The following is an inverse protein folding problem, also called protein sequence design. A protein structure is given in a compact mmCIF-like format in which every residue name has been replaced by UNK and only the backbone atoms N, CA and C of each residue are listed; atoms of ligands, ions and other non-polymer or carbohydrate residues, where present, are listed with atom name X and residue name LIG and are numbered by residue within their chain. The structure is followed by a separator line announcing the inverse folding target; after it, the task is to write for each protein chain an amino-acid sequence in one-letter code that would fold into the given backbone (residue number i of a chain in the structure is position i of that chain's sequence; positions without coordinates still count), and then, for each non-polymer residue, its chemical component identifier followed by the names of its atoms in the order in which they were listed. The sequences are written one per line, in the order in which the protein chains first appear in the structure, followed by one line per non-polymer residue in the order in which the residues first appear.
data_IF_752103220339
#
_entry.id   IF_752103220339
#
_cell.length_a   1.000
_cell.length_b   1.000
_cell.length_c   1.000
_cell.angle_alpha   90.00
_cell.angle_beta   90.00
_cell.angle_gamma   90.00
#
_symmetry.space_group_name_H-M   'P 1'
#
loop_
_entity.id
_entity.type
_entity.pdbx_description
1 polymer ?
#
# COMPACT_ATOMS: atom_id res chain seq x y z
N UNK A 1 17.25 -1.21 -11.84
CA UNK A 1 18.23 -0.40 -12.15
C UNK A 1 17.85 0.97 -12.36
N UNK A 2 18.78 2.17 -12.12
CA UNK A 2 18.59 3.34 -12.86
C UNK A 2 18.45 3.09 -14.47
N UNK A 3 18.13 4.16 -14.71
CA UNK A 3 18.19 3.99 -16.07
C UNK A 3 18.10 3.17 -16.88
N UNK A 4 16.99 2.23 -16.64
CA UNK A 4 16.55 1.10 -17.63
C UNK A 4 15.53 2.40 -18.82
N UNK A 5 15.48 1.39 -20.21
CA UNK A 5 15.04 2.10 -20.93
C UNK A 5 13.76 1.26 -20.93
N UNK A 6 13.29 0.06 -20.63
CA UNK A 6 12.16 -1.03 -20.34
C UNK A 6 12.47 -1.82 -19.41
N UNK A 7 11.36 -2.42 -18.90
CA UNK A 7 11.62 -3.78 -18.02
C UNK A 7 10.41 -4.80 -18.33
N UNK A 8 10.63 -5.67 -18.14
CA UNK A 8 9.38 -6.40 -17.92
C UNK A 8 9.55 -7.47 -16.89
N UNK A 9 8.30 -8.62 -17.06
CA UNK A 9 7.87 -9.96 -16.05
C UNK A 9 6.98 -10.41 -17.17
N UNK A 10 8.06 -11.89 -16.95
CA UNK A 10 7.58 -13.05 -17.85
C UNK A 10 6.62 -12.48 -19.36
N UNK A 11 8.04 -11.50 -20.16
CA UNK A 11 7.49 -11.15 -21.33
C UNK A 11 6.76 -9.94 -21.37
N UNK A 12 5.81 -9.38 -20.38
CA UNK A 12 4.97 -8.20 -20.57
C UNK A 12 5.72 -7.37 -20.08
N UNK A 13 5.27 -6.49 -20.93
CA UNK A 13 6.39 -5.37 -20.38
C UNK A 13 5.37 -4.07 -18.94
N UNK A 14 6.13 -4.11 -18.21
CA UNK A 14 5.68 -3.15 -16.94
C UNK A 14 6.19 -1.68 -17.13
N UNK A 15 5.53 -0.54 -16.38
CA UNK A 15 5.72 0.34 -16.79
C UNK A 15 6.95 1.15 -15.74
N UNK A 16 7.81 1.90 -16.14
CA UNK A 16 8.87 2.32 -15.70
C UNK A 16 8.27 3.69 -15.14
N UNK A 17 9.66 3.95 -14.24
CA UNK A 17 9.04 5.54 -13.77
C UNK A 17 9.46 7.18 -14.16
N UNK A 18 9.11 7.87 -14.31
CA UNK A 18 9.85 8.77 -15.30
C UNK A 18 9.62 10.51 -13.97
N UNK A 19 11.38 10.75 -14.26
CA UNK A 19 11.96 11.68 -13.81
C UNK A 19 11.05 12.87 -12.49
N UNK A 20 9.58 12.88 -14.20
CA UNK A 20 8.21 14.45 -13.42
C UNK A 20 7.28 13.61 -13.58
N UNK A 21 6.71 13.26 -13.11
CA UNK A 21 5.49 12.50 -13.01
C UNK A 21 4.13 13.98 -13.14
N UNK A 22 3.46 14.09 -14.75
CA UNK A 22 2.55 14.62 -14.74
C UNK A 22 1.21 14.84 -14.00
N UNK A 23 1.01 13.84 -13.57
CA UNK A 23 -0.28 13.10 -12.90
C UNK A 23 0.12 12.03 -11.87
N UNK A 24 -0.09 12.48 -10.84
CA UNK A 24 -0.29 11.40 -9.69
C UNK A 24 -1.13 11.21 -8.80
N UNK A 25 -1.55 9.59 -9.10
CA UNK A 25 -2.88 9.12 -8.37
C UNK A 25 -2.73 9.01 -6.78
N UNK A 26 -3.30 9.20 -6.20
CA UNK A 26 -3.39 8.93 -4.80
C UNK A 26 -4.81 8.30 -4.26
N UNK A 27 -4.61 6.85 -3.58
CA UNK A 27 -5.40 6.22 -3.23
C UNK A 27 -4.64 5.48 -2.22
N UNK A 28 -5.74 5.23 -1.10
CA UNK A 28 -5.91 4.35 0.22
C UNK A 28 -6.99 3.25 0.14
N UNK A 29 -6.94 2.87 1.28
CA UNK A 29 -7.82 2.10 2.20
C UNK A 29 -9.00 0.84 0.88
N UNK A 30 -8.02 0.44 0.20
CA UNK A 30 -8.58 -0.07 -0.55
C UNK A 30 -9.28 -1.92 -0.44
N UNK A 31 -8.77 -2.33 0.50
CA UNK A 31 -9.14 -3.67 1.11
C UNK A 31 -11.15 -3.75 1.22
N UNK A 32 -11.74 -4.99 1.15
CA UNK A 32 -12.54 -4.88 1.46
C UNK A 32 -12.97 -5.68 3.08
N UNK A 33 -13.65 -5.15 3.71
CA UNK A 33 -14.01 -5.23 5.44
C UNK A 33 -14.34 -6.19 5.88
N UNK A 34 -13.89 -7.12 6.27
CA UNK A 34 -14.13 -8.13 7.03
C UNK A 34 -13.42 -8.68 8.37
N UNK A 35 -14.32 -8.20 9.42
CA UNK A 35 -13.61 -8.20 10.84
C UNK A 35 -14.68 -7.83 12.24
N UNK A 36 -14.82 -8.60 12.52
CA UNK A 36 -15.95 -8.60 13.61
C UNK A 36 -17.19 -8.75 12.83
N UNK A 37 -18.06 -7.05 14.18
CA UNK A 37 -19.04 -6.70 13.48
C UNK A 37 -19.05 -5.61 12.14
N UNK A 38 -18.09 -5.42 11.90
CA UNK A 38 -17.71 -4.47 10.48
C UNK A 38 -17.62 -5.55 9.19
N UNK A 39 -18.80 -5.75 8.84
CA UNK A 39 -18.68 -6.80 7.25
C UNK A 39 -18.89 -5.86 5.87
N UNK A 40 -18.52 -5.85 5.04
CA UNK A 40 -18.43 -5.35 3.99
C UNK A 40 -19.01 -6.01 3.06
N UNK A 41 -19.98 -5.97 2.08
CA UNK A 41 -20.26 -6.88 1.01
C UNK A 41 -19.14 -6.94 0.03
N UNK A 42 -18.55 -7.95 0.20
CA UNK A 42 -17.48 -7.98 -0.39
C UNK A 42 -17.61 -8.27 -2.12
N UNK A 43 -18.64 -8.98 -1.83
CA UNK A 43 -19.43 -9.72 -3.69
C UNK A 43 -20.10 -8.55 -4.11
N UNK A 44 -20.32 -7.51 -3.80
CA UNK A 44 -21.17 -6.47 -4.18
C UNK A 44 -20.59 -5.11 -4.45
N UNK A 45 -20.39 -4.78 -6.18
CA UNK A 45 -19.42 -3.77 -6.36
C UNK A 45 -19.59 -2.46 -6.07
N UNK A 46 -20.94 -2.08 -5.58
CA UNK A 46 -21.55 -1.08 -5.29
C UNK A 46 -20.91 -0.91 -4.11
N UNK A 47 -21.02 -1.97 -3.10
CA UNK A 47 -20.59 -1.88 -1.46
C UNK A 47 -18.99 -1.25 -1.40
N UNK A 48 -18.57 -2.88 -2.29
CA UNK A 48 -17.01 -2.66 -2.30
C UNK A 48 -16.34 -2.05 -4.11
N UNK A 49 -16.22 -0.68 -4.47
CA UNK A 49 -16.07 -0.66 -5.86
C UNK A 49 -14.82 -0.24 -5.87
N UNK A 50 -13.67 -0.78 -5.36
CA UNK A 50 -12.57 -0.70 -5.69
C UNK A 50 -12.05 -1.27 -7.17
N UNK A 51 -12.69 -2.19 -7.23
CA UNK A 51 -12.59 -2.74 -8.77
C UNK A 51 -12.14 -1.85 -10.00
N UNK A 52 -13.94 -1.34 -9.53
CA UNK A 52 -14.24 -0.70 -10.87
C UNK A 52 -13.67 1.11 -10.59
N UNK A 53 -12.84 1.24 -9.53
CA UNK A 53 -12.25 2.55 -9.35
C UNK A 53 -10.92 2.56 -10.16
N UNK A 54 -10.40 1.15 -9.85
CA UNK A 54 -8.93 0.74 -10.50
C UNK A 54 -8.92 0.81 -12.12
N UNK A 55 -9.87 0.41 -12.37
CA UNK A 55 -10.54 0.40 -13.50
C UNK A 55 -10.57 1.52 -14.33
N UNK A 56 -11.35 2.33 -13.79
CA UNK A 56 -11.57 3.70 -14.41
C UNK A 56 -10.24 4.77 -14.15
N UNK A 57 -9.46 4.52 -12.86
CA UNK A 57 -8.29 5.29 -12.78
C UNK A 57 -6.95 4.66 -13.93
N UNK A 58 -6.84 3.33 -14.25
CA UNK A 58 -6.11 3.09 -14.99
C UNK A 58 -6.66 3.94 -16.73
N UNK A 59 -7.59 4.27 -16.95
CA UNK A 59 -7.78 4.89 -18.10
C UNK A 59 -7.38 6.30 -18.02
N UNK A 60 -7.35 6.97 -16.93
CA UNK A 60 -6.61 8.60 -16.81
C UNK A 60 -4.80 8.49 -17.03
N UNK A 61 -4.68 7.36 -16.81
CA UNK A 61 -3.17 6.90 -17.73
C UNK A 61 -2.15 7.70 -16.80
N UNK A 62 -2.26 7.08 -15.14
CA UNK A 62 -1.42 7.95 -14.02
C UNK A 62 0.01 7.72 -14.73
N UNK A 63 0.94 8.67 -14.07
CA UNK A 63 2.37 8.47 -14.80
C UNK A 63 3.19 8.17 -13.33
N UNK A 64 2.01 8.16 -12.25
CA UNK A 64 2.50 7.58 -10.95
C UNK A 64 1.27 7.15 -9.93
N UNK A 65 1.66 6.03 -9.11
CA UNK A 65 0.26 6.00 -8.07
C UNK A 65 1.20 5.77 -7.02
N UNK A 66 0.33 6.48 -5.56
CA UNK A 66 0.39 6.53 -4.62
C UNK A 66 -0.48 5.59 -3.64
N UNK A 67 -0.16 5.03 -2.78
CA UNK A 67 -0.99 4.07 -2.37
C UNK A 67 -0.38 4.02 -0.99
N UNK A 68 -1.42 4.85 -0.22
CA UNK A 68 -1.06 5.46 1.36
C UNK A 68 -1.62 4.49 2.26
N UNK A 69 -1.93 3.24 2.11
CA UNK A 69 -2.05 2.09 3.01
C UNK A 69 -3.03 1.88 3.15
N UNK A 70 -3.30 0.57 4.02
CA UNK A 70 -4.52 -0.81 4.37
C UNK A 70 -4.87 -1.21 2.97
N UNK A 71 -4.18 -2.22 2.37
CA UNK A 71 -4.87 -3.03 1.64
C UNK A 71 -5.78 -4.39 2.22
N UNK A 72 -4.75 -5.09 2.92
CA UNK A 72 -5.84 -6.01 3.46
C UNK A 72 -6.88 -6.41 4.23
N UNK A 73 -7.84 -6.09 4.24
CA UNK A 73 -8.90 -6.06 5.21
C UNK A 73 -9.68 -7.42 5.29
N UNK A 74 -9.95 -8.06 4.50
CA UNK A 74 -10.17 -9.79 5.18
C UNK A 74 -9.45 -10.40 5.80
N UNK A 75 -9.92 -9.58 7.50
CA UNK A 75 -8.67 -10.13 8.53
C UNK A 75 -9.24 -11.63 8.77
N UNK A 76 -10.79 -11.53 8.98
CA UNK A 76 -11.50 -12.95 9.49
C UNK A 76 -12.25 -13.61 8.39
N UNK A 77 -12.62 -14.99 8.80
CA UNK A 77 -13.53 -15.59 7.65
C UNK A 77 -15.11 -14.81 7.89
N UNK A 78 -15.75 -14.98 6.69
CA UNK A 78 -17.39 -14.26 6.38
C UNK A 78 -18.19 -14.74 7.40
N UNK A 79 -18.95 -14.94 8.27
CA UNK A 79 -19.62 -15.57 8.56
C UNK A 79 -20.69 -15.96 7.76
N UNK A 80 -20.82 -17.35 8.22
CA UNK A 80 -21.92 -18.53 7.62
C UNK A 80 -23.03 -18.29 7.24
N UNK A 81 -23.27 -17.94 6.27
CA UNK A 81 -24.91 -17.31 5.61
C UNK A 81 -24.74 -16.14 5.12
N UNK A 82 -23.49 -15.24 5.20
CA UNK A 82 -23.38 -13.97 4.49
C UNK A 82 -23.53 -14.05 3.62
N UNK A 83 -24.36 -13.61 2.43
CA UNK A 83 -24.27 -13.82 1.03
C UNK A 83 -23.13 -12.86 0.56
N UNK A 84 -22.83 -11.45 1.35
CA UNK A 84 -22.25 -10.43 1.01
C UNK A 84 -20.58 -10.82 1.01
N UNK A 85 -20.50 -11.62 1.56
CA UNK A 85 -19.06 -11.85 1.70
C UNK A 85 -18.49 -13.54 1.26
N UNK A 86 -19.36 -14.02 1.37
CA UNK A 86 -19.52 -15.42 1.03
C UNK A 86 -18.50 -15.77 0.09
N UNK A 87 -17.55 -16.77 0.39
CA UNK A 87 -16.65 -17.62 -0.15
C UNK A 87 -15.24 -17.01 -0.36
N UNK A 88 -15.18 -15.05 0.77
CA UNK A 88 -14.20 -14.32 0.86
C UNK A 88 -13.14 -15.29 1.75
N UNK A 89 -12.03 -15.33 0.97
CA UNK A 89 -10.57 -15.80 1.79
C UNK A 89 -10.28 -15.13 2.72
N UNK A 90 -9.82 -15.19 3.91
CA UNK A 90 -9.50 -14.40 4.99
C UNK A 90 -8.14 -14.74 5.80
N UNK A 91 -8.03 -13.85 6.53
CA UNK A 91 -6.32 -13.83 7.33
C UNK A 91 -4.81 -13.68 6.26
N UNK A 92 -3.58 -13.33 6.80
CA UNK A 92 -2.44 -13.02 6.11
C UNK A 92 -2.14 -14.09 4.97
N UNK A 93 -2.31 -14.20 3.82
CA UNK A 93 -1.95 -15.56 2.92
C UNK A 93 -1.65 -14.86 2.02
N UNK A 94 -1.93 -15.26 0.75
CA UNK A 94 -2.15 -14.80 -0.90
C UNK A 94 -3.36 -14.85 -1.25
N UNK A 95 -4.11 -16.13 -0.93
CA UNK A 95 -5.63 -15.72 -1.53
C UNK A 95 -6.40 -14.60 -1.34
N UNK A 96 -5.90 -14.44 0.13
CA UNK A 96 -6.24 -12.85 0.65
C UNK A 96 -5.93 -11.51 0.21
N UNK A 97 -4.36 -11.39 0.07
CA UNK A 97 -3.97 -10.47 -0.46
C UNK A 97 -4.37 -10.50 -1.92
N UNK A 98 -4.41 -11.69 -2.88
CA UNK A 98 -5.41 -11.39 -4.61
C UNK A 98 -6.79 -10.96 -4.32
N UNK A 99 -7.30 -11.02 -3.59
CA UNK A 99 -8.62 -11.37 -3.60
C UNK A 99 -9.01 -9.53 -3.32
N UNK A 100 -7.90 -8.92 -2.36
CA UNK A 100 -8.32 -7.53 -1.70
C UNK A 100 -7.91 -6.60 -2.33
N UNK A 101 -6.44 -7.30 -3.07
CA UNK A 101 -5.35 -5.99 -3.76
C UNK A 101 -5.05 -6.14 -5.18
N UNK A 102 -4.22 -7.37 -5.44
CA UNK A 102 -3.76 -7.68 -6.63
C UNK A 102 -4.83 -7.68 -7.58
N UNK A 103 -5.74 -8.35 -7.67
CA UNK A 103 -6.61 -8.96 -8.90
C UNK A 103 -7.69 -7.50 -8.37
N UNK A 104 -7.99 -6.93 -8.13
CA UNK A 104 -8.70 -5.85 -8.39
C UNK A 104 -8.26 -4.67 -9.26
N UNK A 105 -7.31 -4.37 -8.15
CA UNK A 105 -6.16 -3.86 -8.61
C UNK A 105 -5.07 -3.61 -10.11
N UNK A 106 -5.33 -5.22 -10.23
CA UNK A 106 -4.52 -5.64 -11.36
C UNK A 106 -4.88 -4.26 -12.77
N UNK A 107 -5.97 -4.08 -13.99
CA UNK A 107 -5.78 -3.12 -14.87
C UNK A 107 -4.78 -1.61 -13.93
N UNK A 108 -4.85 -0.99 -13.23
CA UNK A 108 -4.39 0.20 -12.50
C UNK A 108 -2.49 -0.23 -12.40
N UNK A 109 -2.18 -1.21 -11.64
CA UNK A 109 -0.58 -2.16 -11.76
C UNK A 109 -0.12 -2.18 -12.99
N UNK A 110 -0.92 -2.75 -13.73
CA UNK A 110 -0.27 -2.53 -15.29
C UNK A 110 -0.29 -1.12 -15.97
N UNK A 111 -1.24 0.01 -15.42
CA UNK A 111 -0.94 1.13 -15.62
C UNK A 111 0.12 2.21 -15.08
N UNK A 112 0.81 1.83 -14.63
CA UNK A 112 1.61 2.72 -13.65
C UNK A 112 2.67 2.36 -12.71
N UNK A 113 3.69 2.76 -12.39
CA UNK A 113 4.40 2.87 -11.52
C UNK A 113 4.22 2.96 -9.82
N UNK A 114 4.17 2.14 -8.95
CA UNK A 114 3.56 3.01 -7.49
C UNK A 114 4.54 3.13 -6.74
N UNK A 115 4.47 3.79 -5.64
CA UNK A 115 4.74 4.25 -4.42
C UNK A 115 4.06 3.32 -3.54
N UNK A 116 4.55 2.48 -2.48
CA UNK A 116 3.50 1.99 -1.48
C UNK A 116 3.90 2.54 -0.18
N UNK A 117 2.54 2.84 0.80
CA UNK A 117 3.04 3.13 2.52
C UNK A 117 2.35 2.03 2.72
N UNK A 118 2.98 1.58 4.26
CA UNK A 118 2.45 0.69 5.01
C UNK A 118 1.22 1.18 5.69
N UNK A 119 -0.12 0.31 5.62
CA UNK A 119 -1.08 1.14 6.63
C UNK A 119 -1.21 0.27 7.64
N UNK A 120 -1.75 0.69 8.86
CA UNK A 120 -2.43 0.11 10.13
C UNK A 120 -3.02 -1.52 10.01
N UNK A 121 -3.54 -1.67 8.83
CA UNK A 121 -3.92 -3.01 8.55
C UNK A 121 -2.47 -3.82 8.54
N UNK A 122 -1.50 -3.24 8.00
CA UNK A 122 -0.22 -4.12 7.76
C UNK A 122 0.83 -3.77 8.78
N UNK A 123 0.44 -3.70 9.83
CA UNK A 123 1.21 -3.83 11.20
C UNK A 123 1.51 -5.46 11.45
N UNK A 124 3.09 -5.57 12.41
CA UNK A 124 3.22 -6.84 12.78
C UNK A 124 2.44 -7.78 13.62
N UNK A 125 1.01 -7.50 13.94
CA UNK A 125 -0.03 -8.04 14.35
C UNK A 125 -1.19 -8.47 13.46
N UNK A 126 -1.24 -8.17 12.47
CA UNK A 126 -2.08 -8.49 11.67
C UNK A 126 -1.55 -9.01 9.99
N UNK A 127 -1.75 -8.18 9.22
CA UNK A 127 -0.94 -8.52 7.91
C UNK A 127 0.48 -7.68 7.54
N UNK A 128 1.47 -7.87 8.19
CA UNK A 128 2.42 -7.19 8.54
C UNK A 128 3.72 -8.11 7.59
N UNK A 129 3.80 -9.17 7.82
CA UNK A 129 4.48 -9.92 7.35
C UNK A 129 4.13 -10.63 5.42
N UNK A 130 2.55 -10.46 5.10
CA UNK A 130 2.57 -10.35 4.08
C UNK A 130 2.98 -9.04 2.93
N UNK A 131 2.41 -8.39 3.75
CA UNK A 131 3.17 -6.42 3.24
C UNK A 131 4.58 -6.96 2.62
N UNK A 132 5.80 -7.23 3.91
CA UNK A 132 6.46 -7.28 4.05
C UNK A 132 7.56 -7.97 2.69
N UNK A 133 6.75 -9.38 2.55
CA UNK A 133 6.85 -10.56 1.27
C UNK A 133 6.46 -9.93 0.03
N UNK A 134 5.14 -8.84 -0.08
CA UNK A 134 4.94 -8.88 -1.35
C UNK A 134 4.65 -7.28 -1.75
N UNK A 135 4.87 -6.78 -1.04
CA UNK A 135 4.92 -5.11 -0.98
C UNK A 135 6.21 -4.64 -0.61
N UNK A 136 7.14 -5.02 0.26
CA UNK A 136 8.44 -4.26 0.43
C UNK A 136 9.01 -3.63 -0.58
N UNK A 137 9.85 -3.10 -0.06
CA UNK A 137 11.18 -2.53 -1.23
C UNK A 137 12.64 -3.43 -0.99
N UNK A 138 12.44 -3.95 0.06
CA UNK A 138 13.47 -4.71 0.59
C UNK A 138 13.37 -6.38 0.10
N UNK A 139 14.36 -6.93 -0.23
CA UNK A 139 14.19 -8.75 -0.04
C UNK A 139 13.69 -8.97 1.37
N UNK A 140 12.62 -10.02 0.75
CA UNK A 140 12.19 -10.84 1.84
C UNK A 140 12.78 -11.71 2.69
N UNK A 141 13.05 -12.00 3.37
CA UNK A 141 13.75 -12.93 4.49
C UNK A 141 12.33 -13.47 5.37
N UNK A 142 12.29 -14.67 4.54
CA UNK A 142 11.46 -15.64 5.74
C UNK A 142 11.63 -15.95 7.05
N UNK A 143 12.41 -16.39 7.30
CA UNK A 143 13.49 -16.14 8.65
C UNK A 143 12.91 -14.86 9.50
N UNK A 144 13.00 -13.98 9.23
CA UNK A 144 12.95 -13.24 9.83
C UNK A 144 11.87 -12.71 10.54
N UNK A 145 12.06 -12.14 11.97
CA UNK A 145 11.19 -10.93 12.30
C UNK A 145 10.09 -10.16 11.63
N UNK A 146 8.65 -10.24 12.02
CA UNK A 146 8.07 -8.86 11.25
C UNK A 146 8.79 -7.36 11.77
N UNK A 147 9.26 -6.68 10.53
CA UNK A 147 9.59 -5.10 11.42
C UNK A 147 8.94 -4.43 11.99
N UNK A 148 8.80 -3.82 12.79
CA UNK A 148 7.49 -2.97 13.30
C UNK A 148 7.77 -1.75 12.81
N UNK A 149 8.44 -0.96 12.27
CA UNK A 149 9.18 0.22 11.67
C UNK A 149 9.65 -0.03 10.58
N UNK A 150 9.67 0.81 9.37
CA UNK A 150 10.61 0.94 7.76
C UNK A 150 10.99 1.88 7.98
N UNK A 151 11.99 2.07 7.60
CA UNK A 151 12.85 3.91 7.54
C UNK A 151 11.96 4.16 6.00
N UNK A 152 12.12 5.43 5.98
CA UNK A 152 11.53 6.52 4.71
C UNK A 152 11.80 5.87 3.77
N UNK A 153 10.87 6.01 2.84
CA UNK A 153 11.41 5.29 1.34
C UNK A 153 11.17 6.97 0.43
N UNK A 154 12.56 6.75 0.16
CA UNK A 154 12.78 8.44 -0.68
C UNK A 154 12.54 8.17 -2.28
N UNK A 155 11.59 8.61 -2.90
CA UNK A 155 11.44 8.61 -3.93
C UNK A 155 11.92 10.25 -5.15
N UNK A 156 12.69 10.41 -6.08
CA UNK A 156 12.66 11.11 -6.69
C UNK A 156 11.98 11.73 -7.79
N UNK A 157 11.40 12.89 -7.84
CA UNK A 157 10.94 13.19 -8.76
C UNK A 157 11.07 14.69 -9.06
N UNK A 158 11.90 14.54 -9.75
CA UNK A 158 13.01 15.34 -10.23
C UNK A 158 12.95 16.88 -9.79
N UNK A 159 12.12 17.45 -8.99
CA UNK A 159 12.19 18.47 -8.45
C UNK A 159 11.69 18.89 -7.14
N UNK A 160 11.28 17.51 -7.09
CA UNK A 160 10.41 17.03 -5.93
C UNK A 160 11.47 15.96 -5.12
N UNK A 161 10.69 15.41 -3.85
CA UNK A 161 10.83 13.86 -3.33
C UNK A 161 10.04 13.78 -2.71
N UNK A 162 9.64 12.70 -2.99
CA UNK A 162 8.06 12.05 -2.49
C UNK A 162 8.98 11.01 -1.20
N UNK A 163 8.61 11.17 0.22
CA UNK A 163 8.95 10.13 1.30
C UNK A 163 7.55 9.51 1.55
N UNK A 164 7.74 8.52 1.59
CA UNK A 164 7.02 7.29 1.71
C UNK A 164 7.31 6.85 3.45
N UNK A 165 6.31 7.50 4.46
CA UNK A 165 6.51 7.51 6.16
C UNK A 165 5.77 6.04 6.44
N UNK A 166 6.78 5.16 7.07
CA UNK A 166 6.04 4.00 8.03
C UNK A 166 5.45 4.95 9.28
N UNK A 167 3.70 4.44 9.27
CA UNK A 167 3.52 5.21 10.48
C UNK A 167 2.09 4.49 11.03
N UNK A 168 2.57 2.51 10.58
CA UNK A 168 1.10 1.79 10.52
C UNK A 168 1.54 1.58 12.46
N UNK A 169 2.17 1.49 13.55
CA UNK A 169 2.17 1.68 14.60
C UNK A 169 1.36 2.86 15.19
N UNK A 170 1.58 3.91 14.84
CA UNK A 170 1.27 5.11 15.49
C UNK A 170 -0.14 4.83 15.96
N UNK A 171 -0.35 5.51 17.14
CA UNK A 171 -2.20 5.68 17.44
C UNK A 171 -2.62 6.73 16.84
N UNK A 172 -4.12 6.58 16.81
CA UNK A 172 -5.15 7.40 15.68
C UNK A 172 -5.05 8.47 16.89
N UNK A 173 -5.33 8.33 17.98
CA UNK A 173 -5.92 9.41 19.30
C UNK A 173 -5.03 9.57 20.33
N UNK A 174 -3.81 9.21 20.13
CA UNK A 174 -2.33 9.52 21.85
C UNK A 174 -1.57 9.79 21.14
N UNK A 175 -0.44 9.95 21.41
CA UNK A 175 1.17 9.96 21.47
C UNK A 175 1.42 8.54 21.63
N UNK A 176 2.67 7.80 21.44
CA UNK A 176 3.45 7.02 21.60
C UNK A 176 4.57 7.50 22.06
N UNK A 177 5.09 7.72 23.21
CA UNK A 177 6.22 8.99 23.55
C UNK A 177 7.46 7.52 23.18
N UNK A 178 7.20 6.43 22.66
CA UNK A 178 8.54 5.65 22.20
C UNK A 178 8.80 5.73 20.91
N UNK A 179 7.79 6.39 20.04
CA UNK A 179 7.83 6.81 18.57
C UNK A 179 8.50 7.87 18.43
N UNK A 180 8.00 8.67 19.16
CA UNK A 180 8.94 10.38 19.01
C UNK A 180 9.92 10.60 18.48
N UNK A 181 11.03 9.84 19.29
CA UNK A 181 12.37 10.34 19.08
C UNK A 181 12.81 9.61 17.86
N UNK A 182 11.93 8.43 17.03
CA UNK A 182 11.96 7.88 16.07
C UNK A 182 11.88 8.53 14.80
N UNK A 183 10.46 9.00 14.80
CA UNK A 183 10.03 10.56 13.60
C UNK A 183 10.50 11.69 14.06
N UNK A 184 10.57 12.39 15.09
CA UNK A 184 11.71 13.25 15.24
C UNK A 184 12.94 13.02 14.34
N UNK A 185 13.93 12.00 14.47
CA UNK A 185 14.84 12.04 13.78
C UNK A 185 14.69 11.77 12.49
N UNK A 186 13.42 10.70 11.73
CA UNK A 186 13.55 10.85 10.44
C UNK A 186 12.92 12.13 9.78
N UNK A 187 12.29 12.95 10.53
CA UNK A 187 12.22 14.46 9.87
C UNK A 187 13.49 15.43 10.03
N UNK A 188 14.06 14.81 11.02
CA UNK A 188 16.03 15.71 10.82
C UNK A 188 16.19 15.40 9.97
N UNK A 189 16.59 13.94 9.22
CA UNK A 189 17.04 13.48 8.44
C UNK A 189 16.21 13.94 7.12
N UNK A 190 15.03 14.34 6.82
CA UNK A 190 14.43 14.71 5.93
C UNK A 190 14.44 16.15 5.39
N UNK A 191 14.56 16.99 6.18
CA UNK A 191 14.85 18.17 6.32
C UNK A 191 16.47 18.82 5.78
N UNK A 192 17.14 17.92 5.80
CA UNK A 192 18.58 17.40 5.09
C UNK A 192 18.30 17.59 3.91
N UNK A 193 17.01 16.51 2.94
CA UNK A 193 16.98 16.54 1.76
C UNK A 193 16.94 17.90 0.90
N UNK A 194 17.68 17.98 -0.31
CA UNK A 194 17.90 19.15 -1.16
C UNK A 194 17.21 19.64 -1.70
N UNK A 195 16.11 18.89 -1.64
CA UNK A 195 14.74 19.21 -2.67
C UNK A 195 13.38 19.48 -1.47
N UNK A 196 12.41 20.47 -2.07
CA UNK A 196 10.95 20.18 -1.73
C UNK A 196 10.88 18.62 -1.31
N UNK A 197 10.03 18.23 0.22
CA UNK A 197 9.96 16.93 0.31
C UNK A 197 8.41 16.89 0.61
N UNK A 198 7.73 16.17 -0.43
CA UNK A 198 6.28 15.31 -0.10
C UNK A 198 5.84 14.28 1.24
N UNK A 199 5.55 14.31 2.43
CA UNK A 199 5.36 13.33 3.38
C UNK A 199 4.20 12.34 2.94
N UNK A 200 4.07 11.21 2.79
CA UNK A 200 3.03 10.37 2.30
C UNK A 200 2.88 9.69 3.32
N UNK A 201 2.06 9.59 4.23
CA UNK A 201 2.57 8.03 5.40
C UNK A 201 0.67 7.98 5.29
N UNK A 202 0.21 6.90 6.36
CA UNK A 202 -0.81 6.74 6.17
C UNK A 202 -2.07 7.13 7.38
N UNK A 203 -1.42 7.63 8.54
CA UNK A 203 -2.04 7.88 9.66
C UNK A 203 -1.51 9.29 10.01
N UNK A 204 -2.30 10.20 10.25
CA UNK A 204 -1.91 11.73 10.31
C UNK A 204 -0.55 11.96 11.61
#
# INVERSE_FOLDING_TARGET
PAGAASASINGKAVPLPVPMPNRILVVGDTGCRIKGGALQACNDPAAWPFPMLAAAAAQLKPALVVHVGDYLYREEPCPPGNKGCEGSPSGDNWPSWNADFFAPAAPLLTAAPWVIVRGNHEDCQRAGLGFLRLLGSDAFDPAAACNPHLAPLLVPLGGLTLAAMDNADAPDTSINDKLVPLYEKEFQDLAAVPAPVWYVGHRP
#
